data_IF_381562560735
#
_entry.id   IF_381562560735
#
_cell.length_a   1.000
_cell.length_b   1.000
_cell.length_c   1.000
_cell.angle_alpha   90.00
_cell.angle_beta   90.00
_cell.angle_gamma   90.00
#
_symmetry.space_group_name_H-M   'P 1'
#
loop_
_entity.id
_entity.type
_entity.pdbx_description
1 polymer ?
#
# COMPACT_ATOMS: atom_id res chain seq x y z
N UNK A 1 -3.09 -7.74 -25.00
CA UNK A 1 -4.11 -6.43 -25.21
C UNK A 1 -3.19 -5.84 -24.02
N UNK A 2 -2.30 -4.49 -24.24
CA UNK A 2 -1.61 -3.31 -24.10
C UNK A 2 -2.67 -1.80 -23.69
N UNK A 3 -3.25 -1.68 -22.50
CA UNK A 3 -4.28 -0.72 -22.45
C UNK A 3 -2.69 0.53 -22.28
N UNK A 4 -3.17 1.76 -22.76
CA UNK A 4 -2.19 2.94 -22.69
C UNK A 4 -2.82 4.01 -21.38
N UNK A 5 -2.04 4.59 -20.75
CA UNK A 5 -2.29 5.61 -19.49
C UNK A 5 -3.35 6.67 -20.15
N UNK A 6 -2.94 6.83 -21.38
CA UNK A 6 -3.80 8.03 -22.51
C UNK A 6 -5.31 7.40 -22.25
N UNK A 7 -5.55 5.98 -22.68
CA UNK A 7 -6.96 5.58 -22.83
C UNK A 7 -7.75 5.34 -21.34
N UNK A 8 -6.97 5.42 -20.42
CA UNK A 8 -7.16 5.35 -18.77
C UNK A 8 -8.08 6.79 -18.53
N UNK A 9 -6.70 7.16 -18.88
CA UNK A 9 -7.39 8.96 -18.62
C UNK A 9 -8.62 9.92 -19.45
N UNK A 10 -9.65 8.68 -20.44
CA UNK A 10 -9.94 9.51 -20.95
C UNK A 10 -11.56 8.66 -20.38
N UNK A 11 -11.39 7.65 -19.76
CA UNK A 11 -12.49 6.74 -18.53
C UNK A 11 -13.18 8.20 -17.73
N UNK A 12 -14.63 8.03 -17.74
CA UNK A 12 -14.98 8.74 -16.37
C UNK A 12 -14.88 8.24 -14.79
N UNK A 13 -15.21 8.51 -14.02
CA UNK A 13 -14.71 8.15 -12.91
C UNK A 13 -15.48 6.87 -12.48
N UNK A 14 -16.46 6.66 -12.89
CA UNK A 14 -17.34 5.37 -12.64
C UNK A 14 -16.85 4.17 -13.63
N UNK A 15 -16.18 4.43 -14.87
CA UNK A 15 -15.46 3.52 -15.55
C UNK A 15 -13.85 3.34 -14.68
N UNK A 16 -13.37 4.35 -14.30
CA UNK A 16 -12.41 3.60 -13.69
C UNK A 16 -12.40 2.98 -12.75
N UNK A 17 -13.30 3.40 -11.64
CA UNK A 17 -13.80 2.31 -10.66
C UNK A 17 -13.94 1.28 -11.15
N UNK A 18 -14.67 0.72 -12.09
CA UNK A 18 -14.89 -0.75 -12.68
C UNK A 18 -13.75 -1.20 -12.98
N UNK A 19 -13.12 -0.17 -13.56
CA UNK A 19 -11.63 -1.05 -14.10
C UNK A 19 -10.59 -1.53 -12.91
N UNK A 20 -10.81 -0.35 -11.88
CA UNK A 20 -9.21 -0.88 -10.36
C UNK A 20 -10.37 -1.87 -9.52
N UNK A 21 -11.42 -2.33 -9.72
CA UNK A 21 -12.23 -3.48 -9.35
C UNK A 21 -12.23 -4.74 -9.81
N UNK A 22 -12.11 -4.77 -11.92
CA UNK A 22 -11.87 -5.63 -12.38
C UNK A 22 -10.27 -6.44 -12.43
N UNK A 23 -9.50 -5.49 -12.29
CA UNK A 23 -7.92 -5.45 -11.75
C UNK A 23 -8.07 -6.04 -10.64
N UNK A 24 -8.39 -5.57 -9.58
CA UNK A 24 -7.97 -6.21 -8.43
C UNK A 24 -8.40 -7.71 -8.20
N UNK A 25 -9.93 -7.88 -9.32
CA UNK A 25 -10.53 -9.38 -9.31
C UNK A 25 -9.43 -10.24 -10.34
N UNK A 26 -8.91 -9.70 -11.02
CA UNK A 26 -7.95 -10.69 -12.18
C UNK A 26 -7.01 -10.78 -11.36
N UNK A 27 -6.23 -10.59 -10.11
CA UNK A 27 -5.00 -10.99 -9.12
C UNK A 27 -5.71 -12.78 -8.97
N UNK A 28 -4.70 -13.48 -8.75
CA UNK A 28 -4.93 -14.50 -8.33
C UNK A 28 -5.74 -14.37 -7.09
N UNK A 29 -5.93 -14.98 -6.44
CA UNK A 29 -6.27 -15.38 -4.84
C UNK A 29 -5.37 -16.15 -4.07
N UNK A 30 -4.37 -16.70 -4.68
CA UNK A 30 -3.04 -16.63 -4.74
C UNK A 30 -1.80 -15.61 -4.88
N UNK A 31 -2.27 -14.33 -4.18
CA UNK A 31 -1.44 -13.26 -3.69
C UNK A 31 -1.07 -14.15 -2.60
N UNK A 32 0.68 -15.14 -2.83
CA UNK A 32 1.22 -15.94 -2.04
C UNK A 32 1.30 -15.28 -0.49
N UNK A 33 0.45 -15.99 0.33
CA UNK A 33 0.39 -16.10 1.26
C UNK A 33 1.83 -15.49 1.98
N UNK A 34 1.88 -14.58 1.93
CA UNK A 34 2.60 -13.23 2.66
C UNK A 34 3.58 -14.15 3.94
N UNK A 35 4.73 -15.24 3.88
CA UNK A 35 5.24 -15.94 4.82
C UNK A 35 6.37 -15.20 5.44
N UNK A 36 5.36 -14.28 6.14
CA UNK A 36 6.62 -13.33 7.35
C UNK A 36 6.87 -14.32 8.26
N UNK A 37 8.21 -14.59 8.09
CA UNK A 37 8.90 -15.23 8.76
C UNK A 37 8.44 -14.77 10.31
N UNK A 38 8.84 -16.19 11.10
CA UNK A 38 8.29 -15.55 12.71
C UNK A 38 8.83 -14.39 13.16
N UNK A 39 10.77 -14.62 12.65
CA UNK A 39 11.66 -12.80 12.88
C UNK A 39 10.79 -11.96 12.72
N UNK A 40 10.37 -11.78 11.56
CA UNK A 40 9.68 -10.32 11.08
C UNK A 40 8.55 -10.16 11.91
N UNK A 41 7.71 -10.83 12.53
CA UNK A 41 6.49 -11.09 13.13
C UNK A 41 6.68 -10.58 14.45
N UNK A 42 7.79 -10.92 15.22
CA UNK A 42 8.48 -10.60 16.59
C UNK A 42 8.72 -9.08 16.00
N UNK A 43 9.38 -8.70 15.15
CA UNK A 43 9.59 -7.40 14.98
C UNK A 43 8.39 -6.61 14.93
N UNK A 44 7.55 -7.13 14.57
CA UNK A 44 6.42 -6.28 13.84
C UNK A 44 5.34 -6.22 15.54
N UNK A 45 5.09 -6.87 16.28
CA UNK A 45 4.84 -7.27 17.89
C UNK A 45 5.60 -6.28 18.63
N UNK A 46 7.01 -6.69 18.67
CA UNK A 46 7.88 -5.07 19.22
C UNK A 46 7.67 -4.33 19.20
N UNK A 47 7.24 -3.68 17.59
CA UNK A 47 7.03 -2.17 17.35
C UNK A 47 5.60 -1.84 17.67
N UNK A 48 4.32 -2.44 17.93
CA UNK A 48 3.41 -2.52 18.04
C UNK A 48 3.02 -2.46 19.75
N UNK A 49 3.70 -3.16 20.24
CA UNK A 49 3.93 -2.88 21.72
C UNK A 49 4.64 -1.52 22.34
N UNK A 50 5.66 -1.17 21.74
CA UNK A 50 6.48 0.23 21.86
C UNK A 50 4.92 1.25 21.13
N UNK A 51 4.73 1.23 20.51
CA UNK A 51 3.35 2.63 20.07
C UNK A 51 2.21 2.43 21.11
N UNK A 52 2.02 1.31 21.72
CA UNK A 52 0.72 1.28 22.46
C UNK A 52 1.19 1.90 23.93
N UNK A 53 2.66 1.41 24.17
CA UNK A 53 3.24 2.04 25.08
C UNK A 53 3.66 3.71 25.49
N UNK A 54 3.58 4.38 23.91
CA UNK A 54 3.89 5.53 24.00
C UNK A 54 5.53 5.68 23.78
N UNK A 55 6.05 4.64 23.26
CA UNK A 55 7.45 4.59 23.28
C UNK A 55 8.01 4.67 22.00
N UNK A 56 7.14 4.68 21.11
CA UNK A 56 7.39 4.75 19.45
C UNK A 56 7.62 6.21 19.15
N UNK A 57 8.89 6.21 18.07
CA UNK A 57 8.86 7.22 17.61
C UNK A 57 7.93 7.52 16.50
N UNK A 58 7.06 8.84 16.42
CA UNK A 58 5.87 8.80 14.99
C UNK A 58 6.66 9.94 14.27
N UNK A 59 6.34 10.15 13.44
CA UNK A 59 6.09 10.99 12.26
C UNK A 59 4.16 11.59 11.71
N UNK A 60 4.11 12.61 11.12
CA UNK A 60 3.19 12.74 11.08
C UNK A 60 3.32 12.82 9.17
N UNK A 61 2.10 11.67 8.88
CA UNK A 61 1.79 10.68 7.72
C UNK A 61 2.53 12.47 6.54
N UNK A 62 1.84 13.52 6.63
CA UNK A 62 1.79 14.80 5.73
C UNK A 62 3.75 15.11 5.99
N UNK A 63 3.90 15.24 6.85
CA UNK A 63 5.35 15.22 6.59
C UNK A 63 6.79 14.66 6.21
N UNK A 64 6.00 13.09 6.63
CA UNK A 64 6.62 12.32 5.56
C UNK A 64 6.53 12.13 4.23
N UNK A 65 5.59 12.25 3.83
CA UNK A 65 5.27 12.64 2.28
C UNK A 65 5.97 13.62 1.55
N UNK A 66 5.97 14.42 2.36
CA UNK A 66 7.01 15.59 1.92
C UNK A 66 8.47 15.44 1.81
N UNK A 67 8.92 14.74 3.12
CA UNK A 67 9.99 14.43 3.04
C UNK A 67 10.60 13.36 1.84
N UNK A 68 9.92 12.24 0.89
CA UNK A 68 10.26 10.98 0.18
C UNK A 68 10.02 12.23 -0.80
N UNK A 69 8.97 13.11 -1.24
CA UNK A 69 9.41 13.66 -2.22
C UNK A 69 10.28 14.78 -2.66
N UNK A 70 11.13 14.88 -1.69
CA UNK A 70 11.98 15.65 -1.68
C UNK A 70 13.54 14.90 -1.64
N UNK A 71 13.25 13.99 -1.32
CA UNK A 71 14.50 12.84 -1.97
C UNK A 71 14.24 12.01 -3.18
N UNK A 72 13.43 12.48 -4.06
CA UNK A 72 13.30 12.09 -5.45
C UNK A 72 13.63 13.02 -6.44
#
# INVERSE_FOLDING_TARGET
>A
MTITLKEINKLSVSEKIILAEKIWESLPEATDELTISNNDKKILDHRLDNLEAGKARTVRWNDLKKKLKASI
#
